data_IF_573372538724
#
_entry.id   IF_573372538724
#
_cell.length_a   1.000
_cell.length_b   1.000
_cell.length_c   1.000
_cell.angle_alpha   90.00
_cell.angle_beta   90.00
_cell.angle_gamma   90.00
#
_symmetry.space_group_name_H-M   'P 1'
#
loop_
_entity.id
_entity.type
_entity.pdbx_description
1 polymer ?
#
# COMPACT_ATOMS: atom_id res chain seq x y z
N UNK A 1 24.17 -42.16 26.87
CA UNK A 1 24.89 -40.79 27.20
C UNK A 1 23.99 -39.31 26.77
N UNK A 2 23.45 -39.18 27.62
CA UNK A 2 22.38 -37.60 27.23
C UNK A 2 23.87 -36.42 27.29
N UNK A 3 24.06 -35.81 25.50
CA UNK A 3 24.81 -34.76 25.83
C UNK A 3 24.31 -33.39 26.16
N UNK A 4 24.28 -32.85 27.77
CA UNK A 4 24.31 -31.42 28.09
C UNK A 4 24.71 -30.48 27.40
N UNK A 5 23.98 -29.80 26.59
CA UNK A 5 24.16 -28.43 26.18
C UNK A 5 25.17 -27.54 27.30
N UNK A 6 26.43 -27.37 26.87
CA UNK A 6 27.44 -26.31 27.81
C UNK A 6 27.10 -25.18 27.94
N UNK A 7 26.83 -24.17 28.66
CA UNK A 7 26.23 -22.85 28.49
C UNK A 7 27.28 -21.76 27.27
N UNK A 8 28.59 -22.53 27.09
CA UNK A 8 29.00 -21.91 26.14
C UNK A 8 29.18 -22.43 24.74
N UNK A 9 28.52 -23.43 24.38
CA UNK A 9 27.77 -23.90 23.50
C UNK A 9 26.56 -22.95 23.02
N UNK A 10 25.62 -22.76 24.25
CA UNK A 10 24.37 -22.23 24.27
C UNK A 10 24.54 -20.95 23.61
N UNK A 11 25.36 -20.10 24.49
CA UNK A 11 26.16 -18.72 23.92
C UNK A 11 26.24 -18.52 22.40
N UNK A 12 27.46 -19.60 21.77
CA UNK A 12 27.85 -19.45 20.95
C UNK A 12 26.86 -19.87 19.72
N UNK A 13 25.45 -20.22 19.65
CA UNK A 13 24.77 -21.02 18.82
C UNK A 13 24.04 -19.70 19.25
N UNK A 14 23.04 -19.24 20.45
CA UNK A 14 22.52 -17.98 20.29
C UNK A 14 23.55 -16.41 19.51
N UNK A 15 24.60 -16.09 19.79
CA UNK A 15 25.05 -15.02 19.48
C UNK A 15 25.33 -15.11 17.78
N UNK A 16 25.84 -16.51 17.38
CA UNK A 16 25.80 -17.23 16.29
C UNK A 16 24.92 -17.04 14.99
N UNK A 17 23.75 -17.30 15.17
CA UNK A 17 22.67 -17.79 14.98
C UNK A 17 22.13 -16.04 14.67
N UNK A 18 22.17 -14.90 16.24
CA UNK A 18 21.63 -14.27 15.70
C UNK A 18 22.70 -13.42 14.94
N UNK A 19 23.32 -13.27 14.95
CA UNK A 19 24.05 -12.42 13.72
C UNK A 19 24.04 -12.90 12.60
N UNK A 20 23.69 -14.26 12.12
CA UNK A 20 23.56 -14.88 10.64
C UNK A 20 22.25 -14.39 10.24
N UNK A 21 21.15 -14.52 11.27
CA UNK A 21 19.95 -13.99 10.52
C UNK A 21 19.85 -12.04 10.31
N UNK A 22 20.59 -11.54 11.58
CA UNK A 22 20.86 -10.00 11.63
C UNK A 22 21.20 -9.81 9.93
N UNK A 23 22.59 -10.49 9.32
CA UNK A 23 23.51 -9.72 8.50
C UNK A 23 22.05 -10.13 6.91
N UNK A 24 21.52 -11.41 7.25
CA UNK A 24 21.05 -11.65 5.99
C UNK A 24 19.56 -10.79 5.94
N UNK A 25 19.14 -10.37 7.28
CA UNK A 25 18.06 -9.18 7.54
C UNK A 25 18.40 -8.14 6.63
N UNK A 26 19.80 -7.51 7.42
CA UNK A 26 20.09 -6.35 6.53
C UNK A 26 20.28 -6.64 5.04
N UNK A 27 20.83 -7.50 4.77
CA UNK A 27 21.19 -7.94 3.22
C UNK A 27 19.79 -7.84 2.57
N UNK A 28 18.66 -8.90 2.66
CA UNK A 28 17.36 -8.21 2.06
C UNK A 28 16.79 -7.26 2.46
N UNK A 29 16.70 -6.23 3.23
CA UNK A 29 16.31 -4.96 3.85
C UNK A 29 16.89 -3.79 2.49
N UNK A 30 17.99 -4.03 2.46
CA UNK A 30 18.77 -3.24 1.46
C UNK A 30 18.27 -3.60 -0.26
N UNK A 31 18.09 -4.51 -0.31
CA UNK A 31 18.14 -5.15 -1.66
C UNK A 31 16.84 -4.81 -1.90
N UNK A 32 15.79 -4.84 -0.96
CA UNK A 32 14.24 -5.01 -1.32
C UNK A 32 14.01 -2.82 -1.54
N UNK A 33 15.01 -2.27 -0.52
CA UNK A 33 14.97 -0.69 -0.41
C UNK A 33 15.59 0.07 -1.92
N UNK A 34 16.42 -0.74 -2.69
CA UNK A 34 17.37 -0.49 -3.44
C UNK A 34 16.28 -0.97 -4.72
N UNK A 35 15.76 -1.81 -5.08
CA UNK A 35 15.07 -2.28 -5.84
C UNK A 35 13.13 -1.34 -6.26
N UNK A 36 12.50 -1.13 -4.65
CA UNK A 36 12.01 -0.23 -4.93
C UNK A 36 12.11 1.10 -5.28
N UNK A 37 13.31 1.68 -5.00
CA UNK A 37 13.71 3.26 -5.74
C UNK A 37 14.11 3.11 -6.71
N UNK A 38 15.38 2.13 -7.16
CA UNK A 38 15.77 1.92 -8.63
C UNK A 38 14.71 1.10 -9.46
N UNK A 39 13.91 0.84 -9.25
CA UNK A 39 13.24 -0.36 -9.96
C UNK A 39 11.40 -0.33 -10.17
N UNK A 40 10.77 -0.08 -9.16
CA UNK A 40 9.60 -0.13 -8.83
C UNK A 40 8.90 0.96 -9.10
N UNK A 41 9.70 2.15 -8.51
CA UNK A 41 9.24 3.22 -8.79
C UNK A 41 10.00 4.94 -9.22
N UNK A 42 11.39 3.85 -9.98
CA UNK A 42 12.57 4.53 -10.22
C UNK A 42 11.75 5.84 -10.88
N UNK A 43 10.70 5.51 -12.15
CA UNK A 43 10.08 6.92 -13.45
C UNK A 43 9.18 7.28 -12.79
N UNK A 44 8.55 7.13 -11.18
CA UNK A 44 7.75 8.23 -10.78
C UNK A 44 7.83 9.20 -9.82
N UNK A 45 7.71 10.11 -10.22
CA UNK A 45 7.87 11.21 -9.17
C UNK A 45 6.97 11.56 -8.20
N UNK A 46 7.85 11.15 -6.62
CA UNK A 46 7.22 11.35 -5.35
C UNK A 46 6.97 13.00 -5.43
N UNK A 47 5.96 13.46 -5.36
CA UNK A 47 5.65 14.93 -5.39
C UNK A 47 4.71 15.22 -4.40
N UNK A 48 5.03 16.54 -3.72
CA UNK A 48 4.19 17.00 -2.53
C UNK A 48 2.60 16.68 -2.61
N UNK A 49 1.98 16.36 -3.38
CA UNK A 49 0.49 16.27 -3.71
C UNK A 49 0.55 14.49 -3.49
N UNK A 50 1.42 13.69 -4.11
CA UNK A 50 1.29 12.59 -3.86
C UNK A 50 1.61 11.89 -2.84
N UNK A 51 2.60 12.77 -1.56
CA UNK A 51 2.84 13.03 -0.58
C UNK A 51 1.88 13.04 0.67
N UNK A 52 0.58 14.35 0.15
CA UNK A 52 -0.23 14.53 0.52
C UNK A 52 -1.65 13.88 0.82
N UNK A 53 -1.68 12.94 -0.38
CA UNK A 53 -2.80 12.09 -0.76
C UNK A 53 -2.50 11.10 0.14
N UNK A 54 -1.31 10.32 -0.06
CA UNK A 54 -1.02 8.92 0.86
C UNK A 54 -1.30 9.72 2.50
N UNK A 55 -0.99 10.83 3.42
CA UNK A 55 -1.52 11.07 4.48
C UNK A 55 -3.16 11.05 4.80
N UNK A 56 -3.63 11.56 3.55
CA UNK A 56 -4.93 11.76 3.57
C UNK A 56 -5.64 10.62 3.69
N UNK A 57 -5.02 9.56 2.88
CA UNK A 57 -5.37 7.71 3.25
C UNK A 57 -5.13 7.49 4.19
N UNK A 58 -4.27 7.60 5.36
CA UNK A 58 -3.89 7.51 6.65
C UNK A 58 -4.51 7.77 7.69
N UNK A 59 -4.40 8.85 7.46
CA UNK A 59 -5.70 9.50 8.34
C UNK A 59 -7.28 9.73 8.50
N UNK A 60 -7.60 9.06 7.28
CA UNK A 60 -9.05 8.63 7.05
C UNK A 60 -8.77 6.72 7.39
N UNK A 61 -7.95 6.08 7.61
CA UNK A 61 -7.59 5.10 7.66
C UNK A 61 -8.56 4.05 6.47
N UNK A 62 -8.07 4.66 5.53
CA UNK A 62 -9.10 3.52 4.51
C UNK A 62 -8.44 1.82 4.06
N UNK A 63 -7.31 1.86 4.77
CA UNK A 63 -6.31 0.27 5.23
C UNK A 63 -7.21 -0.16 5.84
N UNK A 64 -8.11 0.17 6.52
CA UNK A 64 -8.84 -0.50 7.90
C UNK A 64 -10.38 -1.39 6.75
N UNK A 65 -10.53 -1.06 5.60
CA UNK A 65 -11.15 -1.30 4.97
C UNK A 65 -10.48 -1.89 3.23
N UNK A 66 -10.06 -1.31 3.15
CA UNK A 66 -9.23 -1.58 1.83
C UNK A 66 -8.10 -1.90 2.13
N UNK A 67 -7.66 -2.56 0.73
CA UNK A 67 -5.86 -3.34 0.20
C UNK A 67 -5.27 -2.16 -0.49
N UNK A 68 -3.90 -1.97 -0.10
CA UNK A 68 -3.14 -1.48 -1.14
C UNK A 68 -1.98 -2.29 -1.51
N UNK A 69 -1.56 -2.63 -2.34
CA UNK A 69 -0.43 -3.83 -3.12
C UNK A 69 -0.65 -5.17 -1.57
N UNK A 70 -1.87 -5.33 -1.60
CA UNK A 70 -2.58 -6.88 -0.46
C UNK A 70 -2.25 -6.37 0.69
N UNK A 71 -1.75 -5.41 1.07
CA UNK A 71 -1.61 -4.90 2.75
C UNK A 71 -3.05 -4.06 2.98
N UNK A 72 -3.59 -4.79 3.98
CA UNK A 72 -4.47 -3.83 4.40
C UNK A 72 -5.72 -4.69 5.24
N UNK A 73 -7.17 -5.00 4.98
CA UNK A 73 -8.21 -5.53 5.14
C UNK A 73 -9.14 -5.80 4.31
N UNK A 74 -9.28 -6.60 3.95
CA UNK A 74 -10.29 -7.15 2.77
C UNK A 74 -11.59 -7.02 2.85
N UNK A 75 -11.95 -6.20 3.56
CA UNK A 75 -13.20 -5.65 3.36
C UNK A 75 -14.06 -5.03 2.61
N UNK A 76 -13.27 -4.43 1.46
CA UNK A 76 -13.43 -4.01 -0.32
C UNK A 76 -12.33 -4.00 -1.12
N UNK A 77 -12.66 -3.81 -2.14
CA UNK A 77 -11.55 -3.66 -3.29
C UNK A 77 -10.03 -3.12 -2.80
N UNK A 78 -9.05 -4.36 -3.62
CA UNK A 78 -7.57 -3.86 -3.95
C UNK A 78 -7.67 -1.87 -4.76
N UNK A 79 -7.66 -1.41 -3.94
CA UNK A 79 -7.37 0.25 -4.64
C UNK A 79 -6.23 0.37 -5.38
N UNK A 80 -4.66 -0.47 -5.14
CA UNK A 80 -3.45 0.30 -6.06
C UNK A 80 -3.67 0.35 -7.39
N UNK A 81 -4.62 -0.45 -7.85
CA UNK A 81 -5.09 -0.44 -9.41
C UNK A 81 -6.36 0.20 -9.73
N UNK A 82 -6.92 0.56 -9.04
CA UNK A 82 -8.27 1.52 -8.94
C UNK A 82 -8.46 2.08 -10.30
N UNK A 83 -7.58 3.32 -10.55
CA UNK A 83 -7.11 4.46 -11.04
C UNK A 83 -7.48 3.93 -12.89
N UNK A 84 -6.57 2.50 -12.52
CA UNK A 84 -6.62 1.63 -13.56
C UNK A 84 -7.24 0.54 -14.39
N UNK A 85 -8.34 0.40 -13.30
CA UNK A 85 -10.34 -0.40 -13.47
C UNK A 85 -10.83 0.80 -14.33
N UNK A 86 -10.45 1.98 -13.62
CA UNK A 86 -11.48 3.26 -13.75
C UNK A 86 -11.30 3.48 -15.39
N UNK A 87 -10.07 3.56 -15.76
CA UNK A 87 -9.53 3.89 -17.18
C UNK A 87 -9.41 5.24 -16.62
N UNK A 88 -8.90 5.45 -15.85
CA UNK A 88 -8.65 7.09 -15.80
C UNK A 88 -6.87 7.62 -15.60
N UNK A 89 -6.30 6.03 -15.22
CA UNK A 89 -5.06 6.49 -14.98
C UNK A 89 -4.14 7.37 -15.08
N UNK A 90 -4.24 7.77 -16.77
CA UNK A 90 -3.66 8.89 -17.06
C UNK A 90 -3.96 10.30 -17.55
N UNK A 91 -5.41 10.34 -16.50
CA UNK A 91 -6.37 11.39 -16.42
C UNK A 91 -6.62 11.67 -15.59
N UNK A 92 -5.68 13.24 -14.56
CA UNK A 92 -5.65 13.15 -13.52
C UNK A 92 -6.80 13.93 -12.87
N UNK A 93 -7.97 15.02 -14.13
CA UNK A 93 -8.91 15.83 -13.81
C UNK A 93 -10.17 14.41 -14.28
N UNK A 94 -10.02 13.43 -14.85
CA UNK A 94 -10.91 12.38 -14.65
C UNK A 94 -11.09 11.84 -13.44
N UNK A 95 -9.79 11.15 -13.14
CA UNK A 95 -9.54 10.84 -11.82
C UNK A 95 -9.95 11.24 -10.81
N UNK A 96 -9.56 12.48 -10.59
CA UNK A 96 -10.27 13.52 -9.10
C UNK A 96 -11.83 13.25 -9.71
N UNK A 97 -12.75 13.75 -11.26
CA UNK A 97 -13.75 13.82 -10.61
C UNK A 97 -14.97 12.40 -10.81
N UNK A 98 -14.16 11.54 -10.81
CA UNK A 98 -14.35 9.82 -10.88
C UNK A 98 -14.65 9.99 -9.32
N UNK A 99 -13.36 10.17 -8.38
CA UNK A 99 -13.18 9.79 -7.33
C UNK A 99 -14.17 10.32 -6.51
N UNK A 100 -14.14 11.81 -6.37
CA UNK A 100 -14.67 13.05 -6.03
C UNK A 100 -16.64 12.12 -6.14
N UNK A 101 -17.60 11.67 -7.24
CA UNK A 101 -18.18 11.65 -7.83
C UNK A 101 -18.42 10.05 -6.31
N UNK A 102 -17.72 9.54 -6.57
CA UNK A 102 -17.41 8.24 -5.47
C UNK A 102 -17.65 8.39 -4.10
N UNK A 103 -16.77 9.11 -3.19
CA UNK A 103 -16.79 9.24 -1.98
C UNK A 103 -18.11 10.39 -1.73
N UNK A 104 -18.81 11.05 -2.29
CA UNK A 104 -20.07 12.20 -2.27
C UNK A 104 -21.28 11.10 -2.39
N UNK A 105 -21.09 10.33 -3.29
CA UNK A 105 -22.29 9.13 -3.47
C UNK A 105 -22.27 7.79 -2.28
N UNK A 106 -21.23 7.82 -1.24
CA UNK A 106 -21.19 7.37 -0.08
C UNK A 106 -22.03 7.44 1.03
N UNK A 107 -22.43 7.03 2.23
CA UNK A 107 -23.04 5.40 1.48
C UNK A 107 -24.24 5.66 0.71
N UNK A 108 -23.80 4.64 0.08
CA UNK A 108 -24.98 4.03 -0.69
C UNK A 108 -26.66 3.45 -0.07
N UNK A 109 -26.40 3.49 1.47
CA UNK A 109 -27.93 2.94 1.70
C UNK A 109 -28.37 1.45 1.40
N UNK A 110 -27.33 0.73 0.40
CA UNK A 110 -27.82 -1.00 0.63
C UNK A 110 -28.00 -1.71 2.06
N UNK A 111 -29.24 -2.08 1.99
CA UNK A 111 -29.34 -2.56 3.69
C UNK A 111 -28.70 -4.05 3.49
N UNK A 112 -28.11 -4.81 4.77
CA UNK A 112 -27.21 -6.09 4.83
C UNK A 112 -25.82 -6.04 4.41
N UNK A 113 -25.43 -4.88 3.94
CA UNK A 113 -24.25 -4.53 3.19
C UNK A 113 -23.40 -3.61 4.49
N UNK A 114 -22.03 -3.93 4.27
CA UNK A 114 -20.93 -3.02 4.81
C UNK A 114 -20.67 -2.19 3.61
N UNK A 115 -20.68 -0.95 4.55
CA UNK A 115 -20.48 0.56 3.34
C UNK A 115 -19.29 1.47 3.58
N UNK A 116 -18.91 1.82 2.47
CA UNK A 116 -17.67 2.76 2.58
C UNK A 116 -18.72 3.90 3.52
N UNK A 117 -17.86 4.74 4.68
CA UNK A 117 -18.73 5.79 5.42
C UNK A 117 -18.73 7.06 4.51
N UNK A 118 -19.39 7.96 4.66
CA UNK A 118 -18.90 9.40 4.24
C UNK A 118 -17.71 10.15 5.00
N UNK A 119 -16.49 10.57 3.97
CA UNK A 119 -15.83 11.43 4.34
C UNK A 119 -16.04 12.53 4.06
N UNK A 120 -15.61 13.37 4.28
CA UNK A 120 -15.62 15.13 4.85
C UNK A 120 -14.68 15.56 3.94
N UNK A 121 -14.25 15.07 2.64
CA UNK A 121 -12.61 15.36 2.29
C UNK A 121 -12.99 16.90 1.81
N UNK A 122 -12.24 17.89 1.20
CA UNK A 122 -12.05 18.85 0.68
C UNK A 122 -11.40 18.80 -0.92
N UNK A 123 -11.83 19.34 -1.81
CA UNK A 123 -11.73 18.98 -3.02
C UNK A 123 -9.86 18.82 -3.46
N UNK A 124 -9.44 19.65 -2.89
CA UNK A 124 -7.56 19.57 -3.18
C UNK A 124 -7.37 18.19 -2.24
N UNK A 125 -7.97 17.59 -0.77
CA UNK A 125 -7.94 17.07 -0.52
C UNK A 125 -7.95 15.73 -1.39
N UNK A 126 -9.33 15.72 -2.02
CA UNK A 126 -9.77 14.76 -2.85
C UNK A 126 -8.88 14.65 -4.38
N UNK A 127 -8.07 15.40 -4.44
CA UNK A 127 -7.22 15.60 -5.85
C UNK A 127 -5.76 15.28 -5.49
N UNK A 128 -5.73 15.23 -3.98
CA UNK A 128 -3.97 14.83 -3.39
C UNK A 128 -4.49 13.08 -3.65
N UNK A 129 -5.50 12.59 -3.19
CA UNK A 129 -5.66 11.05 -2.46
C UNK A 129 -5.68 10.92 -4.27
N UNK A 130 -6.37 11.62 -5.44
CA UNK A 130 -6.17 11.00 -6.69
C UNK A 130 -5.33 10.74 -7.47
N UNK A 131 -4.58 11.59 -7.47
CA UNK A 131 -2.50 11.53 -7.56
C UNK A 131 -1.77 10.24 -6.87
N UNK A 132 -2.00 10.24 -5.66
CA UNK A 132 -1.52 9.09 -4.68
C UNK A 132 -2.03 7.55 -5.78
N UNK A 133 -3.27 7.38 -5.55
CA UNK A 133 -4.03 6.34 -6.33
C UNK A 133 -3.34 6.27 -7.41
N UNK A 134 -2.98 7.05 -8.66
CA UNK A 134 -2.67 7.23 -9.78
C UNK A 134 -0.93 6.88 -9.68
N UNK A 135 -0.47 7.45 -8.68
CA UNK A 135 1.18 7.21 -8.43
C UNK A 135 1.18 5.69 -8.04
N UNK A 136 0.21 5.11 -7.18
CA UNK A 136 0.20 3.60 -6.60
C UNK A 136 -0.01 2.83 -8.21
N UNK A 137 -1.25 3.16 -8.72
CA UNK A 137 -1.55 2.16 -9.89
C UNK A 137 -0.37 2.11 -11.17
N UNK A 138 0.38 3.19 -10.85
CA UNK A 138 1.46 3.05 -12.18
C UNK A 138 3.27 2.63 -11.31
N UNK A 139 3.21 2.21 -10.51
CA UNK A 139 4.28 1.52 -9.61
C UNK A 139 4.24 0.08 -9.73
N UNK A 140 5.63 -0.72 -10.27
CA UNK A 140 5.65 -1.79 -10.79
C UNK A 140 5.59 -2.98 -9.60
N UNK A 141 4.42 -3.40 -9.61
CA UNK A 141 4.13 -4.09 -8.41
C UNK A 141 3.99 -5.69 -8.89
N UNK A 142 4.62 -6.02 -10.20
CA UNK A 142 5.20 -7.16 -10.68
C UNK A 142 4.17 -8.02 -11.07
N UNK A 143 2.99 -7.60 -11.24
CA UNK A 143 1.54 -8.27 -11.69
C UNK A 143 0.73 -8.44 -10.29
N UNK A 144 0.75 -7.37 -9.50
CA UNK A 144 0.09 -7.07 -8.64
C UNK A 144 -0.83 -6.17 -8.48
N UNK A 145 -2.19 -6.43 -8.57
CA UNK A 145 -3.28 -7.55 -7.86
C UNK A 145 -2.97 -8.53 -9.12
N UNK A 146 -3.03 -9.96 -8.59
CA UNK A 146 -3.56 -11.10 -10.21
C UNK A 146 -4.27 -10.62 -10.77
N UNK A 147 -5.45 -10.14 -10.09
CA UNK A 147 -6.73 -10.35 -11.07
C UNK A 147 -6.87 -8.98 -11.60
N UNK A 148 -7.60 -8.69 -12.78
CA UNK A 148 -8.09 -6.87 -12.52
C UNK A 148 -9.25 -6.76 -11.86
N UNK A 149 -10.20 -7.40 -11.50
CA UNK A 149 -11.02 -6.90 -10.27
C UNK A 149 -10.69 -6.49 -8.61
N UNK A 150 -9.68 -6.52 -8.24
CA UNK A 150 -8.65 -6.13 -7.15
C UNK A 150 -9.46 -7.21 -6.24
#
# INVERSE_FOLDING_TARGET
>A
MREVMTTTMARNIFYGGSIFFIVIFLGLTLHSAHYIVNTSTAALPLTDSVARGKRVWEENACINCHTLYGEGAYFAPELGNVMTRWGVIDQPDDAFSTLKNWIEAMPTKVEGRRQMPRFHLTDDQIRDLANFLIWAGKANTQGWPPKDSG
#
